data_IF_749462630817
#
_entry.id   IF_749462630817
#
_cell.length_a   1.000
_cell.length_b   1.000
_cell.length_c   1.000
_cell.angle_alpha   90.00
_cell.angle_beta   90.00
_cell.angle_gamma   90.00
#
_symmetry.space_group_name_H-M   'P 1'
#
loop_
_entity.id
_entity.type
_entity.pdbx_description
1 polymer ?
#
# COMPACT_ATOMS: atom_id res chain seq x y z
N UNK A 1 -62.89 6.61 -6.71
CA UNK A 1 -61.81 7.45 -8.06
C UNK A 1 -60.48 6.37 -8.32
N UNK A 2 -60.61 5.71 -9.63
CA UNK A 2 -60.04 4.76 -10.12
C UNK A 2 -59.15 5.42 -11.27
N UNK A 3 -57.64 5.63 -11.45
CA UNK A 3 -56.52 5.94 -11.66
C UNK A 3 -56.42 4.90 -12.97
N UNK A 4 -56.68 5.41 -14.36
CA UNK A 4 -56.45 4.53 -15.06
C UNK A 4 -54.60 4.95 -15.98
N UNK A 5 -54.22 3.73 -16.17
CA UNK A 5 -52.47 3.96 -16.68
C UNK A 5 -52.93 4.60 -18.30
N UNK A 6 -51.80 5.59 -18.75
CA UNK A 6 -52.22 6.02 -20.44
C UNK A 6 -50.79 5.22 -20.93
N UNK A 7 -51.44 4.10 -21.84
CA UNK A 7 -50.20 3.96 -22.81
C UNK A 7 -50.28 4.91 -23.91
N UNK A 8 -49.13 4.97 -24.62
CA UNK A 8 -49.76 5.38 -26.25
C UNK A 8 -48.45 4.64 -26.57
N UNK A 9 -48.99 3.71 -27.72
CA UNK A 9 -48.64 3.60 -29.25
C UNK A 9 -46.73 3.73 -29.19
N UNK A 10 -46.70 2.24 -29.91
CA UNK A 10 -45.27 2.32 -30.63
C UNK A 10 -45.62 2.12 -32.18
N UNK A 11 -44.83 2.96 -32.98
CA UNK A 11 -44.82 2.96 -34.35
C UNK A 11 -44.39 1.75 -35.12
N UNK A 12 -44.45 0.57 -35.43
CA UNK A 12 -43.76 -0.59 -36.35
C UNK A 12 -43.77 0.00 -37.84
N UNK A 13 -42.46 -0.54 -38.50
CA UNK A 13 -42.26 -0.66 -39.64
C UNK A 13 -41.10 0.21 -40.19
N UNK A 14 -39.70 0.49 -40.44
CA UNK A 14 -39.21 0.86 -41.55
C UNK A 14 -37.68 0.21 -41.68
N UNK A 15 -37.58 -1.38 -42.13
CA UNK A 15 -36.26 -1.76 -43.12
C UNK A 15 -35.88 -1.14 -43.42
N UNK A 16 -34.33 -0.46 -42.92
CA UNK A 16 -33.27 0.14 -44.25
C UNK A 16 -32.44 -0.44 -43.35
N UNK A 17 -32.24 -1.54 -44.26
CA UNK A 17 -30.58 -1.83 -44.03
C UNK A 17 -29.70 -0.82 -44.34
N UNK A 18 -28.24 0.04 -43.64
CA UNK A 18 -27.68 0.46 -43.44
C UNK A 18 -26.53 -0.74 -43.36
N UNK A 19 -25.71 -1.04 -44.15
CA UNK A 19 -24.53 -1.46 -44.75
C UNK A 19 -23.72 -0.61 -43.75
N UNK A 20 -22.54 -1.13 -42.76
CA UNK A 20 -21.30 -0.97 -41.96
C UNK A 20 -20.50 -0.95 -42.80
N UNK A 21 -19.94 0.38 -43.33
CA UNK A 21 -18.61 0.57 -44.20
C UNK A 21 -17.85 0.43 -43.01
N UNK A 22 -17.10 -0.21 -42.71
CA UNK A 22 -16.00 -0.55 -42.24
C UNK A 22 -15.34 0.59 -42.59
N UNK A 23 -15.06 1.15 -42.14
CA UNK A 23 -13.62 2.33 -42.38
C UNK A 23 -12.49 1.82 -41.42
N UNK A 24 -11.61 0.97 -42.52
CA UNK A 24 -10.31 0.74 -42.25
C UNK A 24 -9.27 2.28 -41.80
N UNK A 25 -8.84 2.49 -40.90
CA UNK A 25 -8.01 3.24 -40.76
C UNK A 25 -6.27 2.45 -41.06
N UNK A 26 -5.96 2.60 -41.92
CA UNK A 26 -5.09 2.58 -42.61
C UNK A 26 -3.47 3.46 -41.88
N UNK A 27 -3.14 2.89 -40.39
CA UNK A 27 -2.27 4.18 -39.75
C UNK A 27 -1.53 3.66 -40.98
N UNK A 28 -0.99 5.25 -41.57
CA UNK A 28 0.35 5.15 -42.13
C UNK A 28 1.56 5.21 -41.03
N UNK A 29 1.85 3.79 -40.86
CA UNK A 29 3.27 3.46 -40.14
C UNK A 29 4.27 4.60 -40.99
N UNK A 30 5.26 4.96 -40.72
CA UNK A 30 6.41 6.00 -41.32
C UNK A 30 7.36 4.58 -41.12
N UNK A 31 7.31 3.97 -42.39
CA UNK A 31 7.95 3.00 -42.35
C UNK A 31 9.39 3.98 -42.30
N UNK A 32 10.64 3.31 -41.30
CA UNK A 32 12.12 3.50 -41.27
C UNK A 32 12.87 2.74 -42.48
N UNK A 33 13.49 3.60 -43.05
CA UNK A 33 14.06 2.74 -44.54
C UNK A 33 14.49 1.38 -43.45
N UNK A 34 14.83 0.25 -44.42
CA UNK A 34 15.67 -0.82 -44.20
C UNK A 34 16.89 -0.69 -44.32
N UNK A 35 17.82 0.00 -43.32
CA UNK A 35 19.06 0.07 -42.97
C UNK A 35 19.38 -1.17 -42.52
N UNK A 36 20.68 -1.44 -43.04
CA UNK A 36 21.27 -2.58 -42.30
C UNK A 36 21.07 -2.72 -40.72
N UNK A 37 20.97 -3.51 -39.76
CA UNK A 37 21.01 -3.23 -38.51
C UNK A 37 22.71 -2.88 -38.25
N UNK A 38 22.71 -1.88 -37.69
CA UNK A 38 24.39 -1.69 -37.48
C UNK A 38 24.61 -2.35 -36.53
N UNK A 39 25.20 -3.48 -36.02
CA UNK A 39 25.86 -4.30 -35.38
C UNK A 39 26.17 -2.73 -34.34
N UNK A 40 25.69 -2.62 -33.43
CA UNK A 40 25.47 -1.69 -32.06
C UNK A 40 26.04 -3.16 -30.86
N UNK A 41 27.21 -3.38 -31.57
CA UNK A 41 28.13 -3.56 -30.40
C UNK A 41 28.24 -2.59 -29.17
N UNK A 42 27.24 -2.74 -28.40
CA UNK A 42 27.09 -1.69 -26.90
C UNK A 42 28.64 -1.99 -26.18
N UNK A 43 29.42 -1.84 -26.12
CA UNK A 43 30.51 -1.69 -25.33
C UNK A 43 29.82 -1.65 -24.01
N UNK A 44 29.67 -2.98 -23.47
CA UNK A 44 29.56 -2.99 -22.20
C UNK A 44 30.44 -2.29 -21.14
N UNK A 45 29.82 -0.75 -20.80
CA UNK A 45 31.11 0.39 -20.01
C UNK A 45 30.80 -1.07 -18.63
N UNK A 46 31.94 -0.62 -17.94
CA UNK A 46 31.92 -1.81 -16.81
C UNK A 46 31.51 -1.02 -15.79
N UNK A 47 30.34 -1.77 -15.10
CA UNK A 47 29.45 -1.28 -14.14
C UNK A 47 30.01 -0.98 -13.00
N UNK A 48 30.49 -0.03 -12.57
CA UNK A 48 31.31 0.24 -11.00
C UNK A 48 30.19 -0.46 -10.13
N UNK A 49 29.84 -1.25 -9.80
CA UNK A 49 29.19 -2.04 -8.54
C UNK A 49 29.47 -1.28 -7.47
N UNK A 50 30.40 -0.73 -6.82
CA UNK A 50 30.78 -0.32 -6.14
C UNK A 50 30.57 1.01 -5.40
N UNK A 51 30.54 1.56 -6.69
CA UNK A 51 30.22 3.26 -6.67
C UNK A 51 28.44 2.87 -6.71
N UNK A 52 27.71 2.50 -7.66
CA UNK A 52 26.44 2.30 -7.55
C UNK A 52 25.98 1.57 -6.10
N UNK A 53 26.57 0.75 -5.15
CA UNK A 53 26.44 -0.04 -3.86
C UNK A 53 26.15 1.36 -3.17
N UNK A 54 27.61 2.17 -2.95
CA UNK A 54 27.17 3.45 -2.13
C UNK A 54 26.76 4.38 -2.28
N UNK A 55 26.35 4.39 -3.83
CA UNK A 55 24.80 5.57 -3.75
C UNK A 55 23.44 5.10 -3.15
N UNK A 56 23.02 3.43 -3.16
CA UNK A 56 22.10 3.13 -2.89
C UNK A 56 21.81 3.28 -1.22
N UNK A 57 23.15 2.52 -0.59
CA UNK A 57 23.53 2.82 0.38
C UNK A 57 23.10 4.37 1.50
N UNK A 58 23.52 5.60 0.49
CA UNK A 58 23.65 6.86 1.09
C UNK A 58 22.33 6.81 0.95
N UNK A 59 21.13 6.83 -0.24
CA UNK A 59 19.72 6.63 -0.79
C UNK A 59 18.84 6.30 0.67
N UNK A 60 19.42 4.97 0.80
CA UNK A 60 18.87 4.12 2.33
C UNK A 60 18.73 4.76 3.24
N UNK A 61 20.26 5.01 3.66
CA UNK A 61 20.51 6.12 4.77
C UNK A 61 19.60 7.45 5.03
N UNK A 62 19.70 8.22 4.15
CA UNK A 62 18.75 9.27 3.74
C UNK A 62 17.42 9.60 3.85
N UNK A 63 16.61 8.17 3.22
CA UNK A 63 15.56 8.04 3.06
C UNK A 63 15.15 7.83 4.35
N UNK A 64 16.25 6.99 5.27
CA UNK A 64 15.45 6.30 6.40
C UNK A 64 15.69 7.87 7.87
N UNK A 65 16.83 8.30 7.45
CA UNK A 65 17.32 9.18 8.94
C UNK A 65 16.77 10.59 8.30
N UNK A 66 17.50 10.83 7.31
CA UNK A 66 17.39 12.89 7.44
C UNK A 66 15.48 12.94 7.15
N UNK A 67 15.12 12.50 6.13
CA UNK A 67 13.55 12.35 5.82
C UNK A 67 12.78 12.10 7.10
N UNK A 68 13.08 11.75 8.00
CA UNK A 68 12.38 11.59 9.38
C UNK A 68 10.63 11.82 9.45
N UNK A 69 9.74 10.88 9.27
CA UNK A 69 8.27 11.02 9.63
C UNK A 69 7.94 11.38 10.74
N UNK A 70 7.28 12.30 11.01
CA UNK A 70 6.56 12.71 12.31
C UNK A 70 4.84 12.22 11.89
N UNK A 71 4.88 11.63 13.59
CA UNK A 71 3.11 11.35 14.14
C UNK A 71 1.98 12.20 13.67
N UNK A 72 2.29 13.24 13.92
CA UNK A 72 1.26 14.64 13.38
C UNK A 72 1.11 14.68 12.49
N UNK A 73 2.24 14.30 11.31
CA UNK A 73 1.88 15.07 9.81
C UNK A 73 1.71 13.49 8.84
N UNK A 74 2.45 12.58 9.05
CA UNK A 74 1.87 11.10 7.97
C UNK A 74 1.04 10.58 8.57
N UNK A 75 0.24 9.82 7.93
CA UNK A 75 -0.61 8.51 8.34
C UNK A 75 -0.11 7.34 8.12
N UNK A 76 -0.59 6.99 8.88
CA UNK A 76 -0.84 4.83 9.16
C UNK A 76 0.29 4.85 7.92
N UNK A 77 -0.20 4.87 6.64
CA UNK A 77 -0.01 4.35 5.14
C UNK A 77 1.48 4.59 4.90
N UNK A 78 1.66 5.50 5.31
CA UNK A 78 3.49 5.87 5.06
C UNK A 78 4.27 5.56 6.19
N UNK A 79 3.85 6.03 7.29
CA UNK A 79 4.72 5.19 8.43
C UNK A 79 4.60 3.71 8.78
N UNK A 80 3.91 3.09 8.02
CA UNK A 80 4.06 1.32 8.12
C UNK A 80 4.74 1.07 6.90
N UNK A 81 4.80 1.70 5.55
CA UNK A 81 6.04 1.34 4.69
C UNK A 81 6.88 1.64 5.03
N UNK A 82 7.25 2.63 5.62
CA UNK A 82 8.21 3.09 6.62
C UNK A 82 8.85 1.88 7.05
N UNK A 83 7.93 1.17 8.23
CA UNK A 83 8.39 -0.35 8.93
C UNK A 83 8.61 -1.64 8.36
N UNK A 84 8.09 -1.36 6.95
CA UNK A 84 8.33 -2.51 5.94
C UNK A 84 9.82 -2.57 5.48
N UNK A 85 10.05 -1.33 4.84
CA UNK A 85 11.27 -1.15 4.10
C UNK A 85 12.73 -0.97 5.44
N UNK A 86 12.47 -0.64 6.32
CA UNK A 86 13.46 -0.31 7.13
C UNK A 86 13.79 -1.18 8.73
N UNK A 87 12.64 -1.71 8.81
CA UNK A 87 12.77 -2.67 9.52
C UNK A 87 11.96 -1.90 10.67
N UNK A 88 11.87 -2.78 12.31
CA UNK A 88 11.07 -2.30 13.39
C UNK A 88 11.72 -1.21 14.44
N UNK A 89 13.14 -1.01 13.83
CA UNK A 89 14.09 0.13 14.54
C UNK A 89 13.68 1.54 13.57
N UNK A 90 13.02 1.33 12.26
CA UNK A 90 12.39 2.65 11.89
C UNK A 90 12.07 4.05 12.65
N UNK A 91 12.80 5.13 12.15
CA UNK A 91 12.14 6.39 13.41
C UNK A 91 11.40 7.13 12.79
N UNK A 92 10.60 7.20 14.14
CA UNK A 92 9.24 8.54 14.19
C UNK A 92 9.53 9.33 15.28
N UNK A 93 9.23 10.58 14.64
CA UNK A 93 9.34 11.85 15.39
C UNK A 93 7.78 11.68 16.13
N UNK A 94 7.87 11.51 17.23
CA UNK A 94 6.51 11.95 17.98
C UNK A 94 6.60 13.62 18.76
N UNK A 95 5.61 13.59 19.71
CA UNK A 95 4.95 15.00 19.88
C UNK A 95 6.48 15.04 20.91
N UNK A 96 6.64 13.77 21.62
CA UNK A 96 7.41 13.10 23.05
C UNK A 96 8.99 13.68 22.46
N UNK A 97 9.11 12.87 21.71
CA UNK A 97 10.70 12.49 21.51
C UNK A 97 10.23 11.48 20.02
N UNK A 98 11.67 11.01 19.56
CA UNK A 98 11.49 10.33 18.59
C UNK A 98 11.57 8.77 18.89
N UNK A 99 11.33 7.86 18.47
CA UNK A 99 11.00 6.47 19.06
C UNK A 99 10.46 5.35 17.91
N UNK A 100 11.09 4.06 18.39
CA UNK A 100 10.86 3.36 17.21
C UNK A 100 9.15 3.22 16.69
N UNK A 101 8.72 3.39 15.15
CA UNK A 101 7.64 3.30 14.50
C UNK A 101 6.81 1.94 14.79
N UNK A 102 7.21 1.03 15.11
CA UNK A 102 6.37 -0.12 15.10
C UNK A 102 5.94 0.13 16.58
N UNK A 103 6.77 0.12 17.59
CA UNK A 103 6.52 -0.23 18.93
C UNK A 103 5.64 1.53 19.46
N UNK A 104 5.84 2.32 18.81
CA UNK A 104 4.81 3.34 19.08
C UNK A 104 3.38 3.32 19.07
N UNK A 105 3.47 2.27 17.20
CA UNK A 105 2.14 1.82 17.32
C UNK A 105 1.58 0.64 18.16
N UNK A 106 2.51 -0.34 18.07
CA UNK A 106 1.67 -1.49 19.17
C UNK A 106 1.92 -0.66 20.87
N UNK A 107 2.31 0.25 21.54
CA UNK A 107 2.10 0.94 22.25
C UNK A 107 0.63 1.52 22.56
N UNK A 108 -0.13 1.95 21.51
CA UNK A 108 -0.98 2.55 21.32
C UNK A 108 -1.19 4.12 21.05
N UNK A 109 0.11 4.50 20.04
CA UNK A 109 0.48 5.55 19.53
C UNK A 109 -0.49 6.34 18.96
N UNK A 110 -0.78 7.48 18.27
CA UNK A 110 -1.95 7.79 17.26
C UNK A 110 -1.32 7.85 16.02
N UNK A 111 -1.68 7.58 15.23
CA UNK A 111 -1.86 8.47 13.88
C UNK A 111 -2.95 8.45 13.29
N UNK A 112 -2.90 9.32 12.00
CA UNK A 112 -3.78 9.65 11.14
C UNK A 112 -4.00 8.37 10.59
N UNK A 113 -5.29 7.56 9.90
CA UNK A 113 -5.33 6.09 9.94
C UNK A 113 -5.08 5.48 10.48
N UNK A 114 -4.84 4.91 11.61
CA UNK A 114 -4.62 4.12 12.85
C UNK A 114 -5.80 4.28 14.03
N UNK A 115 -6.53 3.31 13.97
CA UNK A 115 -7.88 3.27 14.55
C UNK A 115 -8.10 1.68 14.93
N UNK A 116 -7.89 1.55 16.05
CA UNK A 116 -7.87 0.31 17.12
C UNK A 116 -8.64 0.78 18.00
N UNK A 117 -9.42 -0.26 17.99
CA UNK A 117 -11.14 -0.44 19.32
C UNK A 117 -10.98 -1.48 20.11
N UNK A 118 -11.19 -1.83 21.31
CA UNK A 118 -11.60 -2.81 21.56
C UNK A 118 -12.87 -3.60 20.61
N UNK A 119 -13.14 -4.39 20.15
CA UNK A 119 -14.21 -5.60 20.13
C UNK A 119 -14.79 -6.62 20.93
N UNK A 120 -15.61 -7.58 20.50
CA UNK A 120 -15.86 -8.52 21.57
C UNK A 120 -16.25 -9.94 20.38
N UNK A 121 -15.71 -10.54 19.96
CA UNK A 121 -14.15 -10.92 20.43
C UNK A 121 -13.35 -10.05 19.85
N UNK A 122 -12.03 -9.72 20.66
CA UNK A 122 -10.45 -9.46 19.60
C UNK A 122 -10.26 -7.44 20.02
N UNK A 123 -9.83 -7.32 18.14
CA UNK A 123 -8.98 -5.68 18.08
C UNK A 123 -9.88 -5.64 16.92
N UNK A 124 -10.50 -4.13 16.78
CA UNK A 124 -11.50 -3.55 15.47
C UNK A 124 -10.11 -2.32 15.07
N UNK A 125 -10.03 -2.59 13.73
CA UNK A 125 -9.86 -1.73 13.14
C UNK A 125 -10.24 -0.59 12.11
N UNK A 126 -10.42 0.53 12.75
CA UNK A 126 -11.71 1.08 12.36
C UNK A 126 -11.07 2.33 10.51
N UNK A 127 -11.20 2.08 9.50
CA UNK A 127 -11.16 2.57 7.86
C UNK A 127 -11.75 3.88 8.14
N UNK A 128 -11.65 4.59 7.81
CA UNK A 128 -12.05 6.15 7.69
C UNK A 128 -12.34 6.21 6.90
N UNK A 129 -13.51 5.96 5.81
CA UNK A 129 -14.73 6.26 4.93
C UNK A 129 -13.41 7.84 4.36
N UNK A 130 -13.83 8.05 2.99
CA UNK A 130 -12.78 8.12 2.30
C UNK A 130 -11.29 9.00 2.69
N UNK A 131 -10.27 8.38 3.65
CA UNK A 131 -9.54 9.39 3.62
C UNK A 131 -8.22 8.79 2.95
N UNK A 132 -7.38 8.82 1.74
CA UNK A 132 -6.32 8.65 1.89
C UNK A 132 -4.93 8.22 2.25
N UNK A 133 -5.07 8.82 3.54
CA UNK A 133 -3.85 8.41 4.94
C UNK A 133 -4.52 7.17 5.67
N UNK A 134 -5.31 6.90 5.62
CA UNK A 134 -5.98 5.50 6.39
C UNK A 134 -6.39 4.40 5.20
N UNK A 135 -6.24 4.57 4.02
CA UNK A 135 -6.65 3.44 2.98
C UNK A 135 -5.96 2.18 3.16
N UNK A 136 -7.00 0.59 3.33
CA UNK A 136 -8.48 0.01 2.82
C UNK A 136 -8.26 -1.18 3.34
N UNK A 137 -9.41 -1.29 3.73
CA UNK A 137 -10.11 -2.72 4.03
C UNK A 137 -9.44 -3.02 5.42
N UNK A 138 -10.26 -3.30 6.75
CA UNK A 138 -9.22 -3.71 8.21
C UNK A 138 -8.25 -4.66 7.80
N UNK A 139 -8.10 -5.68 7.52
CA UNK A 139 -7.20 -6.84 7.43
C UNK A 139 -5.62 -6.31 6.61
N UNK A 140 -5.76 -5.09 5.60
CA UNK A 140 -4.55 -4.48 5.53
C UNK A 140 -3.26 -4.61 6.93
N UNK A 141 -3.62 -4.30 7.52
CA UNK A 141 -2.73 -4.08 8.83
C UNK A 141 -2.46 -5.40 9.31
N UNK A 142 -3.23 -6.32 9.19
CA UNK A 142 -2.77 -7.83 9.06
C UNK A 142 -1.98 -8.41 8.42
N UNK A 143 -1.85 -8.22 6.95
CA UNK A 143 -1.02 -8.45 5.87
C UNK A 143 0.27 -7.35 6.57
N UNK A 144 0.08 -6.60 6.97
CA UNK A 144 1.50 -5.34 7.25
C UNK A 144 2.54 -6.34 8.25
N UNK A 145 1.70 -6.08 9.66
CA UNK A 145 1.89 -7.19 10.64
C UNK A 145 2.83 -8.57 10.58
N UNK A 146 1.83 -9.37 9.48
CA UNK A 146 2.91 -10.57 9.09
C UNK A 146 4.20 -10.45 8.20
N UNK A 147 4.36 -8.77 7.78
CA UNK A 147 5.68 -8.91 7.00
C UNK A 147 6.74 -7.47 7.90
N UNK A 148 6.12 -7.12 9.23
CA UNK A 148 7.20 -6.20 9.53
C UNK A 148 7.61 -6.60 10.78
N UNK A 149 9.26 -6.79 10.67
CA UNK A 149 10.17 -7.86 11.57
C UNK A 149 10.69 -9.02 11.12
N UNK A 150 11.77 -9.15 11.78
CA UNK A 150 12.16 -10.76 11.94
C UNK A 150 12.07 -11.43 13.50
N UNK A 151 10.96 -12.11 13.74
CA UNK A 151 10.93 -12.95 14.80
C UNK A 151 11.84 -14.56 14.31
N UNK A 152 12.51 -14.42 15.55
CA UNK A 152 13.97 -15.76 15.83
C UNK A 152 13.47 -16.74 16.32
N UNK A 153 13.31 -17.66 15.67
CA UNK A 153 12.88 -18.97 15.69
C UNK A 153 14.23 -19.70 15.60
N UNK A 154 14.63 -20.11 16.61
CA UNK A 154 16.05 -20.85 16.30
C UNK A 154 17.06 -20.30 15.28
N UNK A 155 17.12 -20.71 14.52
CA UNK A 155 18.36 -20.82 13.54
C UNK A 155 17.57 -19.35 12.24
N UNK A 156 16.66 -19.29 12.18
CA UNK A 156 15.23 -19.08 11.32
C UNK A 156 14.98 -17.36 11.18
N UNK A 157 15.60 -16.67 10.56
CA UNK A 157 14.36 -15.36 10.05
C UNK A 157 13.32 -15.80 9.91
N UNK A 158 12.46 -16.02 11.08
CA UNK A 158 10.78 -15.91 10.48
C UNK A 158 10.20 -14.33 10.50
N UNK A 159 10.09 -14.08 8.81
CA UNK A 159 9.26 -12.72 8.77
C UNK A 159 7.77 -12.89 9.48
N UNK A 160 7.71 -11.63 10.02
CA UNK A 160 6.44 -10.82 10.88
C UNK A 160 6.52 -11.25 12.76
N UNK A 161 5.81 -10.31 12.85
CA UNK A 161 5.52 -10.07 14.60
C UNK A 161 5.18 -11.22 15.22
N UNK A 162 5.41 -12.05 16.57
CA UNK A 162 5.07 -12.97 17.24
C UNK A 162 3.98 -12.94 17.38
N UNK A 163 2.80 -13.37 17.61
CA UNK A 163 1.43 -13.49 17.93
C UNK A 163 1.02 -13.03 19.21
N UNK A 164 2.26 -13.32 20.43
CA UNK A 164 1.87 -12.79 21.30
C UNK A 164 2.37 -11.40 22.09
N UNK A 165 2.85 -10.69 21.10
CA UNK A 165 3.76 -9.43 20.97
C UNK A 165 2.04 -8.68 21.24
N UNK A 166 2.51 -7.82 22.57
CA UNK A 166 1.68 -7.28 23.33
C UNK A 166 1.23 -5.67 21.94
N UNK A 167 -0.02 -5.20 22.51
CA UNK A 167 -0.97 -4.40 21.62
C UNK A 167 -1.78 -3.37 22.68
N UNK A 168 -1.51 -2.23 22.64
CA UNK A 168 -2.37 -1.44 23.71
C UNK A 168 -3.74 -0.85 22.79
N UNK A 169 -4.78 -1.13 23.28
CA UNK A 169 -5.83 -0.33 22.57
C UNK A 169 -7.05 0.17 23.79
N UNK A 170 -7.39 1.32 23.57
CA UNK A 170 -7.66 2.34 24.27
C UNK A 170 -7.53 2.00 25.76
N UNK A 171 -6.44 1.50 26.05
CA UNK A 171 -5.70 1.73 27.69
C UNK A 171 -5.77 0.68 28.26
N UNK A 172 -5.96 -0.70 26.92
CA UNK A 172 -6.10 -2.10 28.02
C UNK A 172 -5.22 -2.64 27.10
N UNK A 173 -4.67 -4.07 27.41
CA UNK A 173 -3.86 -4.28 27.13
C UNK A 173 -4.14 -5.97 25.94
N UNK A 174 -4.22 -5.99 24.64
CA UNK A 174 -4.51 -7.05 23.80
C UNK A 174 -3.06 -8.09 23.10
N UNK A 175 -2.77 -8.33 22.46
CA UNK A 175 -1.93 -9.44 21.92
C UNK A 175 -2.25 -8.97 19.94
N UNK A 176 -1.06 -9.87 19.37
CA UNK A 176 -1.10 -9.74 17.71
C UNK A 176 -2.22 -10.75 17.22
N UNK A 177 -2.36 -11.59 18.44
CA UNK A 177 -3.48 -12.60 18.18
C UNK A 177 -4.94 -12.01 18.59
N UNK A 178 -5.33 -11.37 19.15
CA UNK A 178 -6.14 -10.87 19.46
C UNK A 178 -7.17 -9.43 18.17
N UNK A 179 -6.09 -9.13 17.56
CA UNK A 179 -6.09 -8.42 16.23
C UNK A 179 -6.41 -9.27 15.30
N UNK A 180 -6.29 -10.39 15.37
CA UNK A 180 -6.11 -11.28 13.70
C UNK A 180 -7.56 -12.27 14.48
N UNK A 181 -7.70 -12.51 15.55
CA UNK A 181 -9.32 -12.62 15.82
C UNK A 181 -10.22 -12.13 15.43
N UNK A 182 -10.24 -10.76 14.74
CA UNK A 182 -11.18 -10.11 14.57
C UNK A 182 -11.51 -10.19 13.30
N UNK A 183 -11.34 -10.89 12.51
CA UNK A 183 -10.83 -11.47 10.84
C UNK A 183 -12.17 -12.45 10.83
#
# INVERSE_FOLDING_TARGET
>A
MHYAPRTPVVPAHGRVGWTALALIVAGTGCGVPAGTPADQTVAAVPSDQGALCRRIDVALTHARDARLLDAGVQGAWQVVHGILAFGPEFPLATRAATAPALSYLLDGGALVGWKLRPGNPGVIAIVEEGSTMGQGHPDQWLGYLSQCGVAESGDRLVEGIPLDTPLTVGGRRFTIADLLAQA
#
